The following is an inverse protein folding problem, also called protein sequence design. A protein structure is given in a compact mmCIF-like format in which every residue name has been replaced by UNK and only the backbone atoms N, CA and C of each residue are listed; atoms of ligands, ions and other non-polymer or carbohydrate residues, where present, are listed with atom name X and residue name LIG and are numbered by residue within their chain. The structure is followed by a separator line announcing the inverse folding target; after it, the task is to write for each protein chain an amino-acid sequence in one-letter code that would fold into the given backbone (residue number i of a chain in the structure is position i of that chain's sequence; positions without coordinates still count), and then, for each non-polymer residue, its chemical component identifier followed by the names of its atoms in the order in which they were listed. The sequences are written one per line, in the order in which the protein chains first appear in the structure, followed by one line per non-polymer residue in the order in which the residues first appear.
data_IF_249040336793
#
_entry.id   IF_249040336793
#
_cell.length_a   1.000
_cell.length_b   1.000
_cell.length_c   1.000
_cell.angle_alpha   90.00
_cell.angle_beta   90.00
_cell.angle_gamma   90.00
#
_symmetry.space_group_name_H-M   'P 1'
#
loop_
_entity.id
_entity.type
_entity.pdbx_description
1 polymer ?
#
# COMPACT_ATOMS: atom_id res chain seq x y z
N UNK A 1 0.79 11.96 -16.81
CA UNK A 1 2.33 11.34 -16.89
C UNK A 1 3.57 12.87 -16.17
N UNK A 2 2.84 13.81 -15.98
CA UNK A 2 3.99 15.05 -15.66
C UNK A 2 5.19 14.75 -14.57
N UNK A 3 4.30 13.91 -13.48
CA UNK A 3 4.86 13.86 -11.96
C UNK A 3 5.61 12.67 -12.43
N UNK A 4 6.01 11.83 -12.93
CA UNK A 4 6.51 10.27 -13.26
C UNK A 4 8.04 10.78 -14.20
N UNK A 5 7.43 11.51 -15.12
CA UNK A 5 8.57 11.88 -16.29
C UNK A 5 9.38 13.00 -15.33
N UNK A 6 9.03 14.62 -14.14
CA UNK A 6 9.77 14.83 -13.63
C UNK A 6 10.58 13.98 -12.58
N UNK A 7 10.22 12.86 -12.23
CA UNK A 7 10.72 12.04 -10.85
C UNK A 7 11.99 11.28 -12.14
N UNK A 8 11.97 10.74 -13.12
CA UNK A 8 12.76 9.96 -14.26
C UNK A 8 13.55 10.95 -14.42
N UNK A 9 13.28 12.16 -14.60
CA UNK A 9 14.21 13.34 -15.16
C UNK A 9 15.59 13.11 -13.68
N UNK A 10 14.49 13.97 -12.41
CA UNK A 10 15.54 13.64 -11.38
C UNK A 10 16.34 12.34 -11.24
N UNK A 11 16.14 11.56 -11.48
CA UNK A 11 16.95 10.20 -11.25
C UNK A 11 18.07 10.08 -12.40
N UNK A 12 18.32 10.66 -13.27
CA UNK A 12 18.67 10.61 -14.06
C UNK A 12 20.23 11.50 -13.59
N UNK A 13 19.24 12.92 -13.39
CA UNK A 13 20.16 13.87 -12.98
C UNK A 13 21.38 13.76 -11.85
N UNK A 14 20.47 13.14 -11.09
CA UNK A 14 21.13 12.28 -10.05
C UNK A 14 22.23 10.87 -9.91
N UNK A 15 22.46 10.39 -11.53
CA UNK A 15 23.26 9.79 -11.66
C UNK A 15 22.80 7.97 -11.24
N UNK A 16 21.63 7.70 -10.70
CA UNK A 16 20.88 6.59 -10.18
C UNK A 16 21.37 5.55 -11.31
N UNK A 17 21.65 4.73 -10.59
CA UNK A 17 21.45 2.95 -11.80
C UNK A 17 20.72 2.08 -11.62
N UNK A 18 21.00 0.89 -12.14
CA UNK A 18 20.03 -0.04 -11.37
C UNK A 18 20.71 -1.14 -10.23
N UNK A 19 21.60 -0.35 -9.60
CA UNK A 19 21.57 -0.86 -8.21
C UNK A 19 20.87 0.06 -6.85
N UNK A 20 20.52 1.10 -7.30
CA UNK A 20 19.88 2.22 -6.73
C UNK A 20 18.66 1.41 -6.20
N UNK A 21 17.98 2.24 -5.29
CA UNK A 21 17.11 1.52 -4.30
C UNK A 21 15.99 2.59 -4.76
N UNK A 22 14.54 2.69 -4.76
CA UNK A 22 13.48 3.56 -4.62
C UNK A 22 13.32 3.46 -2.98
N UNK A 23 12.81 4.36 -2.18
CA UNK A 23 12.05 4.47 -0.92
C UNK A 23 11.12 5.33 -1.21
N UNK A 24 9.91 5.11 -1.13
CA UNK A 24 8.56 5.93 -1.45
C UNK A 24 8.14 5.67 0.25
N UNK A 25 8.20 6.63 0.35
CA UNK A 25 7.60 7.38 2.18
C UNK A 25 6.21 8.37 1.45
N UNK A 26 5.44 7.45 2.17
CA UNK A 26 4.09 8.19 2.33
C UNK A 26 2.95 7.61 2.13
N UNK A 27 1.79 7.75 2.05
CA UNK A 27 0.06 6.84 1.67
C UNK A 27 0.63 6.31 0.12
N UNK A 28 -0.83 5.54 -0.06
CA UNK A 28 -1.20 4.93 -1.00
C UNK A 28 -0.39 5.43 -2.60
N UNK A 29 -1.36 7.15 -2.85
CA UNK A 29 -0.40 7.81 -4.16
C UNK A 29 0.96 7.77 -4.75
N UNK A 30 1.93 7.92 -2.95
CA UNK A 30 2.80 8.02 -3.12
C UNK A 30 3.92 6.60 -3.65
N UNK A 31 3.51 5.58 -3.05
CA UNK A 31 3.75 4.05 -3.25
C UNK A 31 3.60 3.62 -4.86
N UNK A 32 2.15 3.81 -5.15
CA UNK A 32 1.99 4.02 -6.46
C UNK A 32 2.74 4.17 -7.55
N UNK A 33 2.62 6.17 -7.61
CA UNK A 33 4.16 6.70 -8.28
C UNK A 33 5.70 6.11 -8.24
N UNK A 34 5.67 5.86 -6.88
CA UNK A 34 7.19 5.37 -6.68
C UNK A 34 7.62 4.16 -7.38
N UNK A 35 6.35 3.08 -7.00
CA UNK A 35 6.61 1.60 -7.51
C UNK A 35 6.62 1.74 -8.91
N UNK A 36 5.70 2.41 -9.91
CA UNK A 36 5.55 2.42 -11.08
C UNK A 36 6.91 3.06 -11.59
N UNK A 37 6.89 4.23 -10.95
CA UNK A 37 8.57 4.88 -11.73
C UNK A 37 9.73 4.31 -11.43
N UNK A 38 10.11 3.23 -10.19
CA UNK A 38 10.88 1.96 -9.89
C UNK A 38 10.82 1.01 -11.34
N UNK A 39 9.67 0.51 -11.36
CA UNK A 39 9.19 -0.33 -12.22
C UNK A 39 9.94 -0.16 -13.64
N UNK A 40 9.76 1.03 -14.00
CA UNK A 40 10.27 1.34 -15.51
C UNK A 40 11.62 2.24 -15.77
N UNK A 41 11.99 2.57 -14.49
CA UNK A 41 13.54 3.44 -14.87
C UNK A 41 14.53 2.11 -14.91
N UNK A 42 15.25 2.31 -15.65
CA UNK A 42 16.12 1.43 -16.52
C UNK A 42 15.54 -0.12 -16.04
N UNK A 43 14.35 -0.05 -16.76
CA UNK A 43 13.27 -1.09 -17.51
C UNK A 43 13.30 -2.53 -15.96
N UNK A 44 13.74 -1.72 -14.20
CA UNK A 44 13.39 -2.23 -13.22
C UNK A 44 14.46 -1.47 -12.41
N UNK A 45 14.75 -1.54 -10.78
CA UNK A 45 14.96 -0.95 -10.19
C UNK A 45 14.74 -1.58 -8.81
N UNK A 46 15.49 -1.55 -7.73
CA UNK A 46 14.40 -2.14 -6.35
C UNK A 46 13.55 -1.06 -5.81
N UNK A 47 12.44 -1.39 -5.05
CA UNK A 47 11.36 -0.12 -4.56
C UNK A 47 11.59 -0.78 -2.69
N UNK A 48 11.16 -0.28 -2.34
CA UNK A 48 10.71 -0.25 -0.35
C UNK A 48 9.88 0.51 -0.06
N UNK A 49 8.87 0.54 0.29
CA UNK A 49 7.32 0.77 0.54
C UNK A 49 7.36 1.22 2.03
N UNK A 50 7.45 2.18 2.72
CA UNK A 50 7.21 2.93 3.90
C UNK A 50 6.00 3.61 3.88
N UNK A 51 4.48 2.95 4.02
CA UNK A 51 3.04 3.33 4.15
C UNK A 51 3.05 4.21 5.36
N UNK A 52 2.60 5.39 5.07
CA UNK A 52 2.30 6.32 6.46
C UNK A 52 0.85 6.84 6.53
N UNK A 53 0.12 5.96 5.46
CA UNK A 53 -1.39 6.00 5.71
C UNK A 53 -1.71 4.42 6.15
N UNK A 54 -3.17 4.52 7.57
CA UNK A 54 -3.82 3.50 7.49
C UNK A 54 -4.00 2.76 6.35
N UNK A 55 -5.02 2.76 5.36
CA UNK A 55 -5.13 2.82 4.19
C UNK A 55 -4.02 1.95 3.63
N UNK A 56 -2.18 2.62 3.00
CA UNK A 56 -1.53 2.06 2.78
C UNK A 56 -1.05 1.01 3.52
N UNK A 57 -0.52 0.78 4.63
CA UNK A 57 -0.62 -0.46 5.79
C UNK A 57 -1.46 -1.42 5.42
N UNK A 58 -2.58 -1.30 5.74
CA UNK A 58 -3.78 -2.52 5.33
C UNK A 58 -3.97 -3.02 3.80
N UNK A 59 -3.34 -1.87 2.86
CA UNK A 59 -4.30 -2.58 1.84
C UNK A 59 -2.50 -1.97 0.32
N UNK A 60 -2.95 -1.37 0.29
CA UNK A 60 -2.08 -0.22 -1.25
C UNK A 60 -0.74 -0.59 -1.41
N UNK A 61 -0.16 -0.71 0.21
CA UNK A 61 1.44 -1.05 -0.10
C UNK A 61 1.74 -2.14 -0.61
N UNK A 62 0.71 -3.60 -0.40
CA UNK A 62 0.34 -4.69 -0.31
C UNK A 62 0.43 -5.23 -2.02
N UNK A 63 1.12 -6.02 -3.00
CA UNK A 63 0.91 -6.94 -3.81
C UNK A 63 1.15 -6.16 -5.10
N UNK A 64 1.99 -5.16 -5.35
CA UNK A 64 2.75 -5.23 -6.16
C UNK A 64 1.70 -3.96 -7.89
N UNK A 65 0.80 -3.59 -7.10
CA UNK A 65 0.29 -3.06 -8.13
C UNK A 65 0.39 -1.33 -7.83
N UNK A 66 1.21 -0.92 -9.26
CA UNK A 66 1.91 -0.07 -9.42
C UNK A 66 0.99 1.17 -10.74
N UNK A 67 0.75 2.97 -10.65
CA UNK A 67 0.52 3.61 -11.36
C UNK A 67 0.03 4.64 -11.58
N UNK A 68 -0.23 5.17 -12.01
CA UNK A 68 -0.94 6.67 -12.17
C UNK A 68 -2.77 6.59 -12.97
N UNK A 69 -3.03 7.73 -12.86
CA UNK A 69 -4.49 8.43 -13.43
C UNK A 69 -3.81 8.83 -14.60
N UNK A 70 -4.94 7.89 -16.04
CA UNK A 70 -4.79 8.81 -17.25
C UNK A 70 -6.53 9.30 -16.49
N UNK A 71 -6.44 10.94 -17.72
CA UNK A 71 -7.06 11.66 -17.47
C UNK A 71 -8.85 11.53 -16.96
N UNK A 72 -8.77 10.03 -17.89
CA UNK A 72 -10.13 9.24 -18.16
C UNK A 72 -10.49 8.25 -17.38
N UNK A 73 -9.45 8.06 -16.68
CA UNK A 73 -9.30 6.72 -15.80
C UNK A 73 -8.69 6.65 -14.71
N UNK A 74 -9.40 6.47 -13.73
CA UNK A 74 -8.07 5.85 -12.60
C UNK A 74 -7.36 4.72 -12.55
N UNK A 75 -5.63 4.87 -12.30
CA UNK A 75 -5.11 3.79 -12.26
C UNK A 75 -4.80 3.15 -13.38
N UNK A 76 -5.21 3.50 -14.42
CA UNK A 76 -5.11 3.23 -15.71
C UNK A 76 -3.82 2.55 -16.24
N UNK A 77 -2.70 3.08 -16.24
CA UNK A 77 -1.24 2.90 -16.27
C UNK A 77 -0.21 3.10 -15.27
N UNK A 78 0.18 1.73 -15.38
CA UNK A 78 0.90 0.87 -14.24
C UNK A 78 1.52 -0.40 -15.04
N UNK A 79 2.03 -0.92 -13.82
CA UNK A 79 2.76 -2.18 -14.09
C UNK A 79 2.41 -3.15 -12.63
N UNK A 80 2.42 -4.56 -12.78
CA UNK A 80 2.60 -5.26 -11.37
C UNK A 80 4.19 -5.44 -11.34
N UNK A 81 4.79 -4.56 -9.91
CA UNK A 81 6.03 -4.28 -9.54
C UNK A 81 5.78 -4.50 -8.23
N UNK A 82 6.83 -5.91 -7.97
CA UNK A 82 6.98 -6.13 -6.23
C UNK A 82 7.83 -5.28 -5.47
N UNK A 83 7.57 -4.86 -4.93
CA UNK A 83 8.45 -4.12 -3.40
C UNK A 83 9.51 -5.03 -2.63
N UNK A 84 10.91 -5.18 -2.52
CA UNK A 84 11.76 -5.47 -1.77
C UNK A 84 11.09 -5.88 -0.57
N UNK A 85 10.22 -4.96 0.27
CA UNK A 85 10.40 -4.86 1.50
C UNK A 85 8.95 -3.87 1.78
N UNK A 86 8.38 -3.75 2.08
CA UNK A 86 7.32 -2.85 3.21
C UNK A 86 7.42 -2.96 4.69
N UNK A 87 7.76 -1.46 5.02
CA UNK A 87 8.01 -1.49 6.51
C UNK A 87 6.85 -0.46 7.29
N UNK A 88 5.65 -1.34 7.55
CA UNK A 88 4.86 -0.52 8.29
C UNK A 88 5.00 -0.11 9.54
N UNK A 89 5.02 1.11 10.00
CA UNK A 89 5.82 1.56 11.42
C UNK A 89 3.63 2.19 12.22
N UNK A 90 3.02 1.62 12.78
CA UNK A 90 2.24 2.11 13.79
C UNK A 90 2.11 3.50 14.34
N UNK A 91 3.17 3.55 14.67
CA UNK A 91 3.64 5.62 15.37
C UNK A 91 3.43 6.02 14.02
N UNK A 92 3.66 6.10 13.00
CA UNK A 92 3.30 7.12 11.67
C UNK A 92 1.99 7.41 11.99
N UNK A 93 1.00 6.72 12.24
CA UNK A 93 -0.36 7.27 12.27
C UNK A 93 -0.49 7.60 13.02
N UNK A 94 0.13 8.71 14.05
CA UNK A 94 -0.35 9.77 15.30
C UNK A 94 -0.26 10.46 14.80
N UNK A 95 0.04 11.08 13.53
CA UNK A 95 0.19 12.71 13.10
C UNK A 95 -0.89 12.47 11.40
N UNK A 96 -1.55 11.14 11.64
CA UNK A 96 -2.79 10.98 10.42
C UNK A 96 -3.85 11.80 10.66
N UNK A 97 -4.39 12.57 10.14
CA UNK A 97 -5.54 12.76 9.97
C UNK A 97 -6.88 12.26 9.95
N UNK A 98 -8.17 12.09 11.22
CA UNK A 98 -8.58 11.34 11.57
C UNK A 98 -9.47 10.86 10.42
N UNK A 99 -10.03 11.53 9.28
CA UNK A 99 -10.21 10.87 8.42
C UNK A 99 -9.77 10.55 7.71
N UNK A 100 -8.20 10.38 7.16
CA UNK A 100 -7.67 9.32 6.66
C UNK A 100 -7.26 8.38 7.61
N UNK A 101 -7.54 8.21 8.76
CA UNK A 101 -7.07 7.45 9.58
C UNK A 101 -8.58 6.34 9.67
N UNK A 102 -9.34 6.62 9.63
CA UNK A 102 -10.95 6.21 9.59
C UNK A 102 -11.22 5.41 8.21
N UNK A 103 -10.76 6.05 6.82
CA UNK A 103 -11.09 5.16 5.94
C UNK A 103 -9.96 4.42 5.89
N UNK A 104 -8.66 4.35 5.95
CA UNK A 104 -7.82 2.85 6.61
C UNK A 104 -8.67 1.74 7.39
N UNK A 105 -9.47 2.17 8.56
CA UNK A 105 -10.40 1.30 9.45
C UNK A 105 -11.14 1.02 8.59
N UNK A 106 -12.07 1.27 7.84
CA UNK A 106 -13.10 0.62 7.05
C UNK A 106 -12.56 -0.30 5.98
N UNK A 107 -11.54 -0.24 5.11
CA UNK A 107 -10.43 -1.23 4.35
C UNK A 107 -10.07 -2.16 5.26
N UNK A 108 -9.73 -2.09 6.50
CA UNK A 108 -9.16 -3.06 7.80
C UNK A 108 -10.87 -4.07 7.65
N UNK A 109 -12.00 -3.26 7.99
CA UNK A 109 -12.94 -3.77 8.57
C UNK A 109 -13.67 -4.20 7.45
N UNK A 110 -13.11 -3.97 6.30
CA UNK A 110 -13.94 -5.06 4.77
C UNK A 110 -12.87 -6.62 4.85
N UNK A 111 -11.94 -6.32 5.57
CA UNK A 111 -11.14 -7.85 4.90
C UNK A 111 -12.13 -8.87 6.12
N UNK A 112 -12.45 -8.44 7.25
CA UNK A 112 -13.42 -8.92 8.39
C UNK A 112 -14.68 -9.16 8.08
N UNK A 113 -15.38 -8.70 6.98
CA UNK A 113 -16.97 -8.61 6.37
C UNK A 113 -16.50 -10.09 5.28
N UNK A 114 -15.67 -9.94 4.57
CA UNK A 114 -15.22 -10.46 3.50
C UNK A 114 -15.00 -12.24 3.49
N UNK A 115 -13.50 -12.24 4.47
CA UNK A 115 -12.96 -13.28 4.79
C UNK A 115 -12.40 -13.85 6.24
N UNK A 116 -12.80 -12.69 7.38
CA UNK A 116 -12.26 -13.34 8.46
C UNK A 116 -13.27 -12.52 9.54
N UNK A 117 -13.73 -13.99 9.88
CA UNK A 117 -14.88 -13.50 11.30
C UNK A 117 -14.77 -13.20 12.64
N UNK A 118 -12.75 -13.78 12.71
CA UNK A 118 -12.26 -13.41 13.70
C UNK A 118 -12.16 -12.06 13.90
N UNK A 119 -11.17 -11.73 12.67
CA UNK A 119 -11.29 -9.99 12.89
C UNK A 119 -12.48 -9.20 12.67
N UNK A 120 -13.58 -9.56 12.17
CA UNK A 120 -14.76 -8.54 12.18
C UNK A 120 -15.04 -8.56 13.47
N UNK A 121 -15.14 -9.93 14.39
CA UNK A 121 -15.44 -9.98 15.89
C UNK A 121 -14.61 -9.56 16.63
N UNK A 122 -13.24 -9.28 16.22
CA UNK A 122 -12.22 -8.15 17.17
C UNK A 122 -12.60 -6.63 17.21
N UNK A 123 -12.93 -6.13 15.83
CA UNK A 123 -13.44 -4.48 15.44
C UNK A 123 -15.09 -4.52 16.66
N UNK A 124 -15.94 -5.39 16.64
CA UNK A 124 -17.11 -5.50 17.74
C UNK A 124 -16.04 -5.98 18.96
N UNK A 125 -15.29 -6.35 19.62
CA UNK A 125 -14.94 -6.45 20.90
C UNK A 125 -14.21 -4.98 21.48
N UNK A 126 -12.97 -4.66 20.59
CA UNK A 126 -11.62 -3.52 20.72
C UNK A 126 -11.73 -2.77 19.81
N UNK A 127 -12.78 -2.29 19.23
CA UNK A 127 -12.48 -0.87 18.44
C UNK A 127 -12.29 0.65 19.20
N UNK A 128 -12.77 0.74 20.76
CA UNK A 128 -11.80 1.17 21.32
C UNK A 128 -10.06 1.41 20.89
N UNK A 129 -9.80 0.54 21.15
CA UNK A 129 -8.19 0.28 20.88
C UNK A 129 -7.97 0.61 19.51
N UNK A 130 -8.55 0.73 18.43
CA UNK A 130 -8.41 1.03 17.22
C UNK A 130 -8.65 2.55 17.07
N UNK A 131 -9.81 3.25 17.16
CA UNK A 131 -10.15 4.44 17.36
C UNK A 131 -9.07 5.19 17.94
N UNK A 132 -8.45 4.71 19.36
CA UNK A 132 -7.50 5.23 19.80
C UNK A 132 -5.94 5.34 19.34
N UNK A 133 -6.03 4.55 18.24
CA UNK A 133 -4.70 4.60 17.19
C UNK A 133 -3.49 3.80 18.65
N UNK A 134 -4.22 2.62 19.45
CA UNK A 134 -3.29 2.07 20.51
C UNK A 134 -2.08 1.04 19.28
N UNK A 135 -0.89 1.75 19.41
CA UNK A 135 0.21 0.87 18.57
C UNK A 135 0.27 -0.66 18.63
N UNK A 136 0.20 -1.21 19.39
CA UNK A 136 0.02 -2.75 19.48
C UNK A 136 -1.55 -3.48 18.50
N UNK A 137 -2.61 -2.61 19.11
CA UNK A 137 -3.55 -3.21 17.95
C UNK A 137 -4.21 -3.05 16.89
N UNK A 138 -3.02 -1.74 16.36
CA UNK A 138 -2.51 -1.54 14.73
C UNK A 138 -1.85 -2.05 14.50
N UNK A 139 -0.54 -3.02 15.16
CA UNK A 139 0.33 -3.54 14.56
C UNK A 139 -0.10 -5.19 14.19
N UNK A 140 -1.05 -5.58 15.01
CA UNK A 140 -1.94 -6.86 14.92
C UNK A 140 -2.67 -6.54 13.83
N UNK A 141 -3.68 -5.82 13.66
CA UNK A 141 -4.75 -5.18 12.46
C UNK A 141 -4.03 -5.38 11.15
N UNK A 142 -2.82 -4.14 11.18
CA UNK A 142 -1.94 -4.47 9.76
C UNK A 142 -1.22 -6.00 9.21
N UNK A 143 -0.96 -6.43 10.66
CA UNK A 143 -0.01 -7.98 10.14
C UNK A 143 -1.50 -8.71 9.82
N UNK A 144 -2.55 -8.50 10.52
CA UNK A 144 -3.68 -9.83 10.12
C UNK A 144 -4.23 -9.23 8.46
N UNK A 145 -4.64 -7.85 7.95
CA UNK A 145 -5.18 -7.71 6.84
C UNK A 145 -3.87 -7.95 5.73
N UNK A 146 -2.61 -8.15 6.05
CA UNK A 146 -1.56 -8.01 5.45
C UNK A 146 -1.29 -9.17 4.95
N UNK A 147 -1.58 -10.32 6.07
CA UNK A 147 -1.76 -11.98 5.83
C UNK A 147 -2.86 -12.51 4.74
N UNK A 148 -4.12 -11.73 5.61
CA UNK A 148 -5.78 -11.99 4.48
C UNK A 148 -5.02 -11.69 3.15
N UNK A 149 -4.67 -10.27 2.64
CA UNK A 149 -4.12 -10.02 1.17
C UNK A 149 -2.88 -10.53 0.47
N UNK A 150 -2.25 -11.04 1.59
CA UNK A 150 -0.99 -11.77 0.99
C UNK A 150 -1.74 -13.70 0.49
N UNK A 151 -2.68 -13.75 1.41
CA UNK A 151 -3.18 -15.33 0.61
C UNK A 151 -3.93 -15.25 -0.25
N UNK A 152 -4.90 -14.26 -0.80
CA UNK A 152 -5.82 -13.67 -2.12
C UNK A 152 -4.50 -13.41 -3.16
N UNK A 153 -3.17 -12.58 -3.00
CA UNK A 153 -2.47 -12.20 -4.03
C UNK A 153 -1.62 -13.94 -4.41
N UNK A 154 -1.38 -14.70 -3.46
CA UNK A 154 -0.72 -15.89 -3.99
C UNK A 154 -1.11 -16.82 -4.87
N UNK A 155 -2.87 -16.39 -4.59
CA UNK A 155 -3.29 -17.31 -5.34
C UNK A 155 -4.10 -16.67 -6.92
N UNK A 156 -4.06 -15.42 -6.79
CA UNK A 156 -4.00 -14.58 -8.06
C UNK A 156 -3.61 -12.83 -8.36
N UNK A 157 -1.94 -13.47 -8.39
CA UNK A 157 -1.35 -12.10 -8.57
C UNK A 157 -1.50 -11.11 -9.23
N UNK A 158 -1.95 -11.49 -10.56
CA UNK A 158 -2.57 -10.68 -11.55
C UNK A 158 -3.27 -10.20 -11.93
N UNK A 159 -4.62 -10.72 -10.82
CA UNK A 159 -5.67 -10.16 -11.43
C UNK A 159 -6.61 -10.70 -12.07
N UNK A 160 -7.07 -12.45 -12.20
CA UNK A 160 -7.56 -12.89 -13.08
C UNK A 160 -8.81 -13.05 -12.90
N UNK A 161 -9.03 -13.02 -11.54
CA UNK A 161 -10.58 -13.39 -10.35
C UNK A 161 -10.45 -12.93 -9.44
N UNK A 162 -10.14 -14.27 -8.34
CA UNK A 162 -10.09 -13.96 -7.18
C UNK A 162 -9.95 -12.85 -6.46
N UNK A 163 -8.83 -11.74 -6.91
CA UNK A 163 -8.32 -10.19 -6.59
C UNK A 163 -9.52 -9.44 -6.61
N UNK A 164 -10.94 -9.84 -7.35
CA UNK A 164 -11.84 -8.76 -7.86
C UNK A 164 -12.89 -8.68 -6.45
N UNK A 165 -12.52 -9.75 -5.19
CA UNK A 165 -13.66 -9.17 -3.74
C UNK A 165 -12.77 -7.81 -3.21
N UNK A 166 -11.44 -8.02 -3.24
CA UNK A 166 -10.81 -6.80 -2.38
C UNK A 166 -10.47 -5.53 -3.10
#
# INVERSE_FOLDING_TARGET
LTTVSRLLDRMVELKLTRQSTVVAVGGGVVGDVAGFVASIYMRGIPVVQVPTTLLAQVDSSIGGKTGVNHRVAKNLIGTFYQPRLVLSDPLLLQTLPEREYASGLYEALKYGVIRDAELFADFEQNHVTFLKRDPEAIERLVARCAAIKADVIMKDEKESDLRRIL
#
